data_IF_234589480712
#
_entry.id   IF_234589480712
#
_cell.length_a   1.000
_cell.length_b   1.000
_cell.length_c   1.000
_cell.angle_alpha   90.00
_cell.angle_beta   90.00
_cell.angle_gamma   90.00
#
_symmetry.space_group_name_H-M   'P 1'
#
loop_
_entity.id
_entity.type
_entity.pdbx_description
1 polymer ?
#
# COMPACT_ATOMS: atom_id res chain seq x y z
N UNK A 1 -27.74 -63.21 -0.25
CA UNK A 1 -26.67 -61.86 0.47
C UNK A 1 -26.46 -61.14 -0.27
N UNK A 2 -26.97 -59.67 -0.02
CA UNK A 2 -27.30 -58.49 -1.16
C UNK A 2 -26.03 -57.56 -0.28
N UNK A 3 -24.84 -57.68 -1.30
CA UNK A 3 -23.47 -56.72 -0.85
C UNK A 3 -24.24 -55.19 -1.07
N UNK A 4 -24.10 -54.69 -0.41
CA UNK A 4 -24.36 -53.30 -0.42
C UNK A 4 -23.44 -52.48 -0.11
N UNK A 5 -22.76 -51.72 -1.15
CA UNK A 5 -21.53 -51.41 -1.89
C UNK A 5 -22.11 -49.66 -1.36
N UNK A 6 -21.36 -49.22 -0.15
CA UNK A 6 -21.26 -47.77 0.38
C UNK A 6 -20.12 -47.03 -0.91
N UNK A 7 -20.65 -46.23 -1.73
CA UNK A 7 -19.52 -45.19 -2.11
C UNK A 7 -19.50 -43.79 -0.97
N UNK A 8 -18.27 -43.99 -0.54
CA UNK A 8 -17.79 -42.84 0.35
C UNK A 8 -17.47 -41.37 -1.14
N UNK A 9 -18.09 -40.57 -1.30
CA UNK A 9 -17.68 -39.77 -2.03
C UNK A 9 -17.05 -38.64 -1.06
N UNK A 10 -15.77 -38.73 -1.15
CA UNK A 10 -14.96 -37.13 -0.63
C UNK A 10 -15.21 -36.28 -1.60
N UNK A 11 -15.46 -35.16 -0.72
CA UNK A 11 -16.01 -33.74 -0.72
C UNK A 11 -14.46 -33.25 -0.87
N UNK A 12 -13.64 -33.03 -2.05
CA UNK A 12 -12.52 -32.15 -1.98
C UNK A 12 -12.73 -30.64 -2.15
N UNK A 13 -13.32 -30.09 -1.45
CA UNK A 13 -12.85 -28.79 -1.37
C UNK A 13 -11.55 -28.05 -2.04
N UNK A 14 -11.64 -27.87 -3.45
CA UNK A 14 -10.20 -27.28 -3.26
C UNK A 14 -10.03 -25.76 -3.27
N UNK A 15 -9.74 -25.40 -2.20
CA UNK A 15 -9.34 -23.81 -1.81
C UNK A 15 -8.61 -23.55 -3.13
N UNK A 16 -9.06 -22.78 -3.90
CA UNK A 16 -9.00 -21.67 -5.20
C UNK A 16 -7.85 -20.76 -4.58
N UNK A 17 -6.62 -20.85 -4.40
CA UNK A 17 -5.64 -19.73 -4.34
C UNK A 17 -6.37 -18.75 -5.63
N UNK A 18 -6.47 -17.33 -5.55
CA UNK A 18 -6.48 -17.07 -6.77
C UNK A 18 -5.16 -16.62 -7.27
N UNK A 19 -4.27 -17.16 -7.89
CA UNK A 19 -3.25 -16.70 -8.45
C UNK A 19 -3.21 -14.90 -8.46
N UNK A 20 -2.20 -14.48 -8.10
CA UNK A 20 -1.81 -12.91 -8.04
C UNK A 20 -1.31 -12.65 -8.79
N UNK A 21 -1.79 -11.73 -10.23
CA UNK A 21 -0.83 -11.41 -11.31
C UNK A 21 0.44 -11.18 -10.62
N UNK A 22 1.88 -11.54 -11.92
CA UNK A 22 2.52 -10.74 -11.81
C UNK A 22 2.61 -9.38 -11.02
N UNK A 23 3.37 -8.89 -10.35
CA UNK A 23 3.31 -7.56 -9.79
C UNK A 23 4.24 -7.48 -8.80
N UNK A 24 4.56 -6.31 -7.90
CA UNK A 24 5.22 -5.26 -6.95
C UNK A 24 4.00 -5.46 -6.04
N UNK A 25 3.84 -5.83 -4.67
CA UNK A 25 2.75 -5.65 -4.22
C UNK A 25 3.55 -4.94 -2.63
N UNK A 26 2.96 -4.18 -2.09
CA UNK A 26 3.13 -3.84 -0.75
C UNK A 26 1.73 -4.41 0.15
N UNK A 27 2.57 -5.25 1.41
CA UNK A 27 1.30 -5.63 2.60
C UNK A 27 1.59 -4.39 3.42
N UNK A 28 0.69 -3.86 3.74
CA UNK A 28 0.56 -3.22 4.85
C UNK A 28 -0.60 -3.42 6.48
N UNK A 29 0.45 -4.24 7.17
CA UNK A 29 -0.29 -5.04 8.23
C UNK A 29 -0.36 -3.87 9.14
N UNK A 30 -1.78 -3.64 9.61
CA UNK A 30 -2.09 -3.03 10.45
C UNK A 30 -3.23 -3.56 11.96
N UNK A 31 -3.51 -2.72 12.99
CA UNK A 31 -4.20 -3.05 13.89
C UNK A 31 -5.37 -3.53 13.24
N UNK A 32 -6.06 -3.17 12.47
CA UNK A 32 -7.48 -3.52 11.84
C UNK A 32 -7.28 -4.12 10.47
N UNK A 33 -6.29 -5.06 10.40
CA UNK A 33 -6.22 -5.43 9.26
C UNK A 33 -5.13 -5.28 8.24
N UNK A 34 -4.53 -6.33 7.17
CA UNK A 34 -3.51 -6.70 6.19
C UNK A 34 -4.63 -5.46 5.12
N UNK A 35 -3.69 -4.47 5.00
CA UNK A 35 -4.04 -3.85 3.31
C UNK A 35 -2.69 -4.05 2.11
N UNK A 36 -3.58 -4.74 0.76
CA UNK A 36 -2.74 -5.07 0.18
C UNK A 36 -2.66 -4.15 -0.84
N UNK A 37 -1.67 -3.67 -1.55
CA UNK A 37 -2.06 -2.69 -2.62
C UNK A 37 -0.93 -2.78 -3.80
N UNK A 38 -1.01 -2.52 -5.34
CA UNK A 38 -0.70 -3.34 -6.20
C UNK A 38 0.47 -1.53 -6.14
N UNK A 39 2.07 -1.74 -6.93
CA UNK A 39 2.60 -0.45 -6.82
C UNK A 39 2.94 -0.86 -8.52
N UNK A 40 2.48 0.77 -9.27
CA UNK A 40 2.39 0.40 -10.11
C UNK A 40 3.90 1.07 -10.96
N UNK A 41 5.05 0.25 -10.61
CA UNK A 41 6.13 0.64 -10.90
C UNK A 41 6.70 0.87 -12.64
N UNK A 42 5.78 0.21 -13.43
CA UNK A 42 5.97 0.61 -15.21
C UNK A 42 5.23 1.86 -15.16
N UNK A 43 4.61 2.83 -14.04
CA UNK A 43 3.87 4.20 -14.70
C UNK A 43 4.74 5.10 -13.86
N UNK A 44 4.88 4.38 -12.61
CA UNK A 44 5.55 5.56 -11.59
C UNK A 44 6.82 4.87 -10.70
N UNK A 45 7.90 5.11 -11.89
CA UNK A 45 8.83 4.15 -10.60
C UNK A 45 9.89 4.52 -10.09
N UNK A 46 9.88 6.25 -10.07
CA UNK A 46 10.32 7.08 -8.59
C UNK A 46 9.85 6.75 -7.84
N UNK A 47 8.45 7.09 -7.52
CA UNK A 47 7.45 6.83 -6.66
C UNK A 47 7.46 5.58 -5.93
N UNK A 48 7.61 4.39 -7.13
CA UNK A 48 7.88 3.09 -6.00
C UNK A 48 8.96 2.89 -5.75
N UNK A 49 10.24 3.02 -5.87
CA UNK A 49 11.33 2.68 -5.79
C UNK A 49 11.39 3.39 -4.28
N UNK A 50 11.09 4.71 -4.31
CA UNK A 50 11.15 5.53 -3.19
C UNK A 50 10.25 4.90 -2.04
N UNK A 51 8.82 4.79 -2.17
CA UNK A 51 8.18 3.95 -1.56
C UNK A 51 8.74 2.28 -0.45
N UNK A 52 9.11 1.66 -1.83
CA UNK A 52 9.86 0.40 -1.61
C UNK A 52 11.16 0.46 -0.53
N UNK A 53 12.26 1.45 -1.33
CA UNK A 53 13.32 1.71 -0.21
C UNK A 53 12.66 2.13 0.87
N UNK A 54 11.65 2.84 1.74
CA UNK A 54 11.59 3.61 2.70
C UNK A 54 10.71 2.26 3.57
N UNK A 55 9.84 1.82 2.72
CA UNK A 55 9.79 0.52 3.52
C UNK A 55 10.60 -0.78 3.88
N UNK A 56 11.40 -0.93 3.17
CA UNK A 56 12.68 -1.35 3.99
C UNK A 56 14.06 -0.83 4.05
N UNK A 57 13.79 0.14 4.53
CA UNK A 57 14.86 1.34 5.42
C UNK A 57 16.30 0.97 4.67
N UNK A 58 16.58 0.62 3.09
CA UNK A 58 17.50 0.61 2.48
C UNK A 58 18.08 2.00 1.70
N UNK A 59 17.08 3.32 1.95
CA UNK A 59 17.11 4.64 1.95
C UNK A 59 17.68 5.52 2.80
N UNK A 60 18.52 6.47 2.83
CA UNK A 60 18.52 7.16 3.82
C UNK A 60 17.99 8.20 3.64
N UNK A 61 17.38 8.15 4.98
CA UNK A 61 16.15 9.56 5.76
C UNK A 61 16.35 9.67 6.94
N UNK A 62 15.16 10.19 7.43
CA UNK A 62 15.50 10.81 9.12
C UNK A 62 15.52 9.38 9.86
N UNK A 63 15.21 8.05 9.49
CA UNK A 63 15.55 6.97 10.38
C UNK A 63 17.28 6.58 10.23
N UNK A 64 17.44 5.76 11.11
CA UNK A 64 18.95 5.08 10.71
C UNK A 64 18.67 4.19 9.32
N UNK A 65 19.71 4.00 8.45
CA UNK A 65 19.74 3.09 7.30
C UNK A 65 19.15 1.71 7.75
N UNK A 66 19.16 0.68 7.32
CA UNK A 66 18.72 -0.37 7.68
C UNK A 66 17.13 -0.70 8.77
N UNK A 67 16.69 0.24 8.73
CA UNK A 67 15.72 0.23 10.16
C UNK A 67 14.52 0.70 8.74
N UNK A 68 13.05 0.24 8.77
CA UNK A 68 11.81 0.42 8.02
C UNK A 68 11.28 1.40 8.49
N UNK A 69 11.35 2.36 7.64
CA UNK A 69 10.64 3.78 7.70
C UNK A 69 9.04 4.02 8.47
N UNK A 70 8.57 2.70 7.59
CA UNK A 70 6.89 3.04 8.18
C UNK A 70 6.42 2.14 9.27
N UNK A 71 7.42 1.55 9.82
CA UNK A 71 6.64 0.23 10.90
C UNK A 71 6.71 1.33 12.11
N UNK A 72 5.54 0.95 13.35
CA UNK A 72 4.89 1.67 13.95
C UNK A 72 4.01 2.79 13.53
N UNK A 73 4.10 3.52 12.38
CA UNK A 73 3.33 4.89 11.52
C UNK A 73 1.96 4.31 12.02
N UNK A 74 1.49 5.48 12.38
CA UNK A 74 -0.22 5.79 12.39
C UNK A 74 -0.56 6.09 10.76
N UNK A 75 -2.21 5.73 10.24
CA UNK A 75 -2.58 6.68 9.71
C UNK A 75 -2.92 7.99 10.56
N UNK A 76 -2.90 9.07 10.63
CA UNK A 76 -3.10 10.32 11.63
C UNK A 76 -3.90 11.37 10.77
N UNK A 77 -4.38 10.75 9.64
CA UNK A 77 -5.60 11.58 9.24
C UNK A 77 -6.60 10.84 8.42
N UNK A 78 -7.96 10.51 8.84
CA UNK A 78 -8.98 9.62 8.17
C UNK A 78 -9.74 10.68 8.00
N UNK A 79 -10.18 11.02 7.04
CA UNK A 79 -11.62 11.78 6.59
C UNK A 79 -12.60 10.61 5.57
N UNK A 80 -14.09 10.17 6.45
CA UNK A 80 -14.98 9.89 5.83
C UNK A 80 -15.65 9.92 4.59
N UNK A 81 -15.83 9.52 3.88
CA UNK A 81 -16.22 10.05 2.39
C UNK A 81 -14.59 10.58 2.14
N UNK A 82 -13.82 10.23 1.94
CA UNK A 82 -12.45 10.94 1.21
C UNK A 82 -11.23 10.17 1.01
N UNK A 83 -10.58 9.89 2.04
CA UNK A 83 -9.13 8.78 2.29
C UNK A 83 -9.12 8.90 3.90
N UNK A 84 -8.16 7.81 3.73
CA UNK A 84 -7.07 7.43 5.24
C UNK A 84 -5.28 8.19 4.40
N UNK A 85 -4.82 8.94 5.37
CA UNK A 85 -2.98 9.42 5.02
C UNK A 85 -2.62 8.75 6.58
N UNK A 86 -1.34 8.31 6.10
CA UNK A 86 -0.05 7.79 7.04
C UNK A 86 0.99 8.28 6.54
N UNK A 87 1.73 7.96 7.05
CA UNK A 87 3.61 7.64 6.44
C UNK A 87 4.22 9.26 6.72
N UNK A 88 3.56 9.87 7.95
CA UNK A 88 4.16 10.69 8.39
C UNK A 88 4.65 10.33 9.88
N UNK A 89 6.28 10.36 9.91
CA UNK A 89 7.38 9.58 10.99
C UNK A 89 6.40 10.55 12.58
N UNK A 90 5.83 11.74 12.46
CA UNK A 90 5.83 13.09 13.36
C UNK A 90 4.38 12.64 13.51
N UNK A 91 3.22 11.68 12.64
CA UNK A 91 2.30 11.56 13.08
C UNK A 91 1.10 12.53 13.24
N UNK A 92 1.13 14.19 12.54
CA UNK A 92 0.86 15.31 12.45
C UNK A 92 0.28 15.75 11.03
N UNK A 93 1.42 15.28 9.87
CA UNK A 93 1.24 16.21 8.57
C UNK A 93 2.34 16.67 8.09
N UNK A 94 2.89 17.18 9.05
CA UNK A 94 4.32 17.64 9.23
C UNK A 94 5.75 16.97 8.87
N UNK A 95 5.55 15.96 9.34
CA UNK A 95 6.85 15.27 9.18
C UNK A 95 7.21 14.71 8.01
N UNK A 96 8.42 14.15 7.69
CA UNK A 96 8.62 13.31 6.17
C UNK A 96 10.25 12.54 6.47
N UNK A 97 10.45 12.04 5.37
CA UNK A 97 11.73 11.43 5.50
C UNK A 97 12.87 11.84 4.98
N UNK A 98 13.07 13.48 5.22
CA UNK A 98 14.16 14.53 5.56
C UNK A 98 14.49 14.74 4.11
N UNK A 99 13.99 14.81 2.72
CA UNK A 99 13.96 15.32 1.20
C UNK A 99 12.74 15.11 0.87
N UNK A 100 12.79 15.77 -0.23
CA UNK A 100 11.37 15.61 -1.52
C UNK A 100 12.04 14.98 -2.50
N UNK A 101 10.96 14.65 -3.38
CA UNK A 101 11.03 14.31 -4.78
C UNK A 101 10.16 14.85 -6.33
N UNK A 102 10.39 14.78 -6.90
CA UNK A 102 9.59 15.11 -7.92
C UNK A 102 8.13 14.46 -8.18
N UNK A 103 7.30 14.95 -8.90
CA UNK A 103 6.02 14.48 -8.99
C UNK A 103 5.94 13.44 -10.34
N UNK A 104 5.31 12.18 -10.66
CA UNK A 104 4.96 11.16 -11.67
C UNK A 104 3.74 11.08 -11.67
N UNK A 105 3.13 12.33 -13.17
CA UNK A 105 1.76 12.23 -13.59
C UNK A 105 1.89 11.02 -14.42
N UNK A 106 0.81 10.69 -14.59
CA UNK A 106 0.41 9.70 -15.68
C UNK A 106 -1.27 9.57 -15.88
N UNK A 107 -1.71 8.97 -16.70
CA UNK A 107 -2.78 8.30 -17.10
C UNK A 107 -3.43 7.92 -15.44
N UNK A 108 -2.95 7.51 -14.36
CA UNK A 108 -3.84 6.96 -13.09
C UNK A 108 -4.35 7.95 -12.05
N UNK A 109 -5.84 8.14 -11.90
CA UNK A 109 -6.63 9.07 -11.62
C UNK A 109 -7.07 8.14 -10.03
N UNK A 110 -7.72 9.03 -9.68
CA UNK A 110 -8.18 8.54 -8.27
C UNK A 110 -9.69 8.29 -8.75
N UNK A 111 -10.13 7.43 -9.47
CA UNK A 111 -11.67 7.39 -9.80
C UNK A 111 -12.08 6.21 -9.37
N UNK A 112 -11.30 5.58 -8.33
CA UNK A 112 -12.23 4.58 -7.23
C UNK A 112 -11.70 4.33 -6.26
N UNK A 113 -12.20 3.58 -5.02
CA UNK A 113 -11.83 3.31 -3.59
C UNK A 113 -10.62 2.66 -3.42
N UNK A 114 -9.75 2.42 -2.89
CA UNK A 114 -8.63 1.59 -2.47
C UNK A 114 -7.30 2.18 -3.16
N UNK A 115 -7.15 3.56 -4.37
CA UNK A 115 -5.74 4.15 -4.49
C UNK A 115 -5.27 4.64 -3.79
N UNK A 116 -3.98 3.86 -4.06
CA UNK A 116 -2.50 4.47 -2.94
C UNK A 116 -1.90 5.77 -4.11
N UNK A 117 -1.51 6.83 -3.32
CA UNK A 117 -0.91 8.08 -3.89
C UNK A 117 -0.33 8.40 -3.00
N UNK A 118 1.12 9.49 -3.59
CA UNK A 118 1.27 10.19 -2.39
C UNK A 118 0.57 11.53 -2.13
N UNK A 119 0.85 12.13 -0.69
CA UNK A 119 0.23 13.14 -0.35
C UNK A 119 1.97 14.12 -0.15
N UNK A 120 1.24 15.17 -0.50
CA UNK A 120 2.45 16.20 -1.02
C UNK A 120 1.90 17.79 -0.36
N UNK A 121 2.43 18.68 -0.47
CA UNK A 121 2.40 20.34 -0.28
C UNK A 121 2.44 21.11 -1.36
N UNK A 122 2.55 20.45 -2.52
CA UNK A 122 2.34 21.25 -3.81
C UNK A 122 3.73 20.51 -4.06
N UNK A 123 3.72 21.26 -6.12
CA UNK A 123 4.47 20.66 -6.63
C UNK A 123 5.83 19.88 -6.32
N UNK A 124 6.08 19.28 -6.60
CA UNK A 124 7.56 18.46 -6.07
C UNK A 124 8.04 18.19 -5.02
N UNK A 125 6.78 18.06 -4.33
CA UNK A 125 7.32 17.88 -2.72
C UNK A 125 6.84 16.46 -2.02
N UNK A 126 7.13 15.68 -3.02
CA UNK A 126 6.90 14.10 -2.71
C UNK A 126 7.99 14.13 -1.51
N UNK A 127 7.31 12.68 -0.18
CA UNK A 127 8.47 12.79 0.70
C UNK A 127 7.74 11.28 0.88
N UNK A 128 7.39 10.78 2.40
CA UNK A 128 6.81 9.76 2.88
C UNK A 128 5.65 9.28 3.08
N UNK A 129 4.25 10.63 2.96
CA UNK A 129 3.52 10.54 2.72
C UNK A 129 2.27 9.82 1.95
N UNK A 130 1.91 9.15 2.36
CA UNK A 130 0.66 8.63 1.68
C UNK A 130 -0.86 8.95 1.82
N UNK A 131 -1.66 8.79 0.89
CA UNK A 131 -3.05 8.75 1.17
C UNK A 131 -3.53 7.10 0.76
N UNK A 132 -4.89 6.61 1.28
CA UNK A 132 -5.57 5.73 0.23
C UNK A 132 -7.25 6.03 0.39
N UNK A 133 -7.50 6.14 -1.21
CA UNK A 133 -8.49 6.73 -1.55
C UNK A 133 -9.94 5.57 -0.87
N UNK A 134 -10.86 6.31 -0.34
CA UNK A 134 -12.23 5.47 0.56
C UNK A 134 -13.16 5.73 -0.69
N UNK A 135 -13.79 6.52 -1.44
CA UNK A 135 -14.33 6.85 -2.43
C UNK A 135 -13.73 8.05 -3.73
N UNK A 136 -14.08 8.18 -4.99
CA UNK A 136 -13.57 8.79 -6.24
C UNK A 136 -13.29 9.87 -5.74
N UNK A 137 -12.11 10.35 -5.56
CA UNK A 137 -11.58 11.95 -5.47
C UNK A 137 -10.63 12.21 -6.36
N UNK A 138 -11.40 12.72 -7.64
CA UNK A 138 -10.99 13.26 -9.00
C UNK A 138 -10.04 14.78 -8.78
#
# INVERSE_FOLDING_TARGET
MKLLLVIFSLLFSTLSFAEKDDGIYAHINTNKGEIIVELTYKKTPLTVINFISLSEGTKNSNKELGVPFYDGLSFHRVIDDFMVQGGDPKGNGTGGPGYRFADEFTDLIHDRPGVLSMANSGPNTNGSQFFITHVPTP
#
